data_IF_792960209464
#
_entry.id   IF_792960209464
#
_cell.length_a   1.000
_cell.length_b   1.000
_cell.length_c   1.000
_cell.angle_alpha   90.00
_cell.angle_beta   90.00
_cell.angle_gamma   90.00
#
_symmetry.space_group_name_H-M   'P 1'
#
loop_
_entity.id
_entity.type
_entity.pdbx_description
1 polymer ?
#
# COMPACT_ATOMS: atom_id res chain seq x y z
N UNK A 1 -82.80 -25.47 10.93
CA UNK A 1 -82.28 -24.39 11.46
C UNK A 1 -80.46 -24.63 10.71
N UNK A 2 -80.19 -23.82 10.11
CA UNK A 2 -78.71 -23.83 8.92
C UNK A 2 -78.62 -22.46 9.85
N UNK A 3 -77.41 -23.13 10.67
CA UNK A 3 -76.03 -22.31 11.15
C UNK A 3 -74.94 -21.76 9.72
N UNK A 4 -74.75 -20.97 9.47
CA UNK A 4 -74.17 -20.00 8.55
C UNK A 4 -72.64 -19.64 9.72
N UNK A 5 -71.27 -20.29 9.23
CA UNK A 5 -70.45 -19.71 9.79
C UNK A 5 -69.95 -18.38 9.28
N UNK A 6 -69.60 -17.25 9.38
CA UNK A 6 -68.38 -16.73 8.33
C UNK A 6 -66.95 -16.78 8.56
N UNK A 7 -66.68 -16.87 7.22
CA UNK A 7 -64.88 -17.18 6.94
C UNK A 7 -64.11 -15.69 7.01
N UNK A 8 -63.67 -15.76 7.89
CA UNK A 8 -62.50 -14.86 8.44
C UNK A 8 -61.56 -14.81 7.43
N UNK A 9 -61.39 -14.35 6.52
CA UNK A 9 -60.16 -13.96 5.32
C UNK A 9 -59.29 -13.67 5.91
N UNK A 10 -57.90 -14.12 6.62
CA UNK A 10 -56.66 -13.70 7.26
C UNK A 10 -55.78 -12.91 6.08
N UNK A 11 -56.07 -11.75 5.78
CA UNK A 11 -54.74 -11.05 5.01
C UNK A 11 -53.24 -11.04 5.42
N UNK A 12 -52.55 -12.12 5.24
CA UNK A 12 -50.67 -12.12 4.75
C UNK A 12 -50.57 -10.65 4.44
N UNK A 13 -49.95 -9.31 4.96
CA UNK A 13 -49.18 -8.55 4.69
C UNK A 13 -47.74 -8.86 5.25
N UNK A 14 -46.93 -8.92 3.81
CA UNK A 14 -45.57 -9.67 3.33
C UNK A 14 -45.00 -8.13 3.38
N UNK A 15 -44.31 -7.97 4.88
CA UNK A 15 -43.31 -6.77 5.18
C UNK A 15 -42.62 -7.17 4.26
N UNK A 16 -41.87 -6.46 2.70
CA UNK A 16 -40.53 -6.76 2.15
C UNK A 16 -39.65 -6.00 2.66
N UNK A 17 -38.52 -6.47 3.28
CA UNK A 17 -37.69 -6.35 4.35
C UNK A 17 -36.87 -5.67 2.60
N UNK A 18 -36.93 -4.41 2.24
CA UNK A 18 -36.36 -3.68 1.60
C UNK A 18 -34.22 -4.17 1.98
N UNK A 19 -33.78 -4.17 1.57
CA UNK A 19 -32.00 -4.16 1.66
C UNK A 19 -31.61 -2.63 1.30
N UNK A 20 -31.79 -2.09 2.42
CA UNK A 20 -30.91 -0.41 1.58
C UNK A 20 -29.02 -1.46 1.51
N UNK A 21 -28.41 -1.63 -0.15
CA UNK A 21 -27.67 -1.57 -0.02
C UNK A 21 -27.04 -0.33 -0.13
N UNK A 22 -26.30 0.06 1.45
CA UNK A 22 -25.37 1.00 1.79
C UNK A 22 -23.95 0.57 1.09
N UNK A 23 -24.08 1.87 0.07
CA UNK A 23 -23.11 1.98 -0.72
C UNK A 23 -21.80 2.49 0.45
N UNK A 24 -21.02 1.51 0.67
CA UNK A 24 -19.93 2.11 1.50
C UNK A 24 -18.81 2.52 0.06
N UNK A 25 -18.64 3.86 0.07
CA UNK A 25 -17.58 4.29 -0.93
C UNK A 25 -16.22 4.14 0.18
N UNK A 26 -15.90 3.86 0.74
CA UNK A 26 -15.06 3.49 1.65
C UNK A 26 -13.86 2.43 0.47
N UNK A 27 -12.85 3.30 -0.05
CA UNK A 27 -12.21 2.42 -1.12
C UNK A 27 -11.92 1.20 -0.44
N UNK A 28 -11.94 0.39 -1.42
CA UNK A 28 -12.06 -1.18 -1.22
C UNK A 28 -9.99 -1.30 -0.68
N UNK A 29 -9.65 -2.07 0.39
CA UNK A 29 -8.48 -2.38 0.33
C UNK A 29 -7.74 -3.00 -0.91
N UNK A 30 -6.39 -3.02 -1.06
CA UNK A 30 -6.07 -3.64 -1.84
C UNK A 30 -5.65 -5.11 -1.31
N UNK A 31 -7.41 -5.77 -1.04
CA UNK A 31 -7.54 -6.56 -0.17
C UNK A 31 -7.29 -8.17 -1.15
N UNK A 32 -6.56 -9.27 -1.24
CA UNK A 32 -6.31 -10.12 -2.34
C UNK A 32 -5.09 -10.01 -2.48
N UNK A 33 -3.79 -9.49 -2.51
CA UNK A 33 -2.70 -9.50 -2.31
C UNK A 33 -1.82 -9.85 -0.92
N UNK A 34 -1.01 -10.74 -1.23
CA UNK A 34 -0.47 -10.74 0.34
C UNK A 34 0.25 -9.65 0.92
N UNK A 35 0.33 -9.89 2.08
CA UNK A 35 1.11 -9.04 2.77
C UNK A 35 2.78 -8.60 2.41
N UNK A 36 3.14 -9.39 1.63
CA UNK A 36 4.48 -9.40 1.35
C UNK A 36 4.26 -9.10 -0.46
N UNK A 37 3.34 -8.67 -1.48
CA UNK A 37 3.33 -8.58 -2.70
C UNK A 37 4.19 -7.60 -2.62
N UNK A 38 4.95 -7.75 -4.10
CA UNK A 38 6.34 -6.97 -4.61
C UNK A 38 5.17 -6.59 -5.81
N UNK A 39 5.29 -5.10 -6.51
CA UNK A 39 5.36 -4.85 -7.57
C UNK A 39 5.46 -6.09 -8.92
N UNK A 40 5.17 -6.14 -10.21
CA UNK A 40 5.34 -6.91 -11.60
C UNK A 40 5.20 -5.87 -12.02
N UNK A 41 5.97 -5.16 -12.79
CA UNK A 41 6.47 -4.27 -14.06
C UNK A 41 7.13 -4.22 -14.95
N UNK A 42 7.31 -3.97 -16.18
CA UNK A 42 8.59 -4.13 -16.87
C UNK A 42 9.39 -2.49 -16.76
N UNK A 43 10.90 -3.29 -16.60
CA UNK A 43 11.67 -2.42 -16.79
C UNK A 43 12.13 -1.54 -17.77
N UNK A 44 11.34 -1.47 -19.16
CA UNK A 44 11.91 -1.22 -20.62
C UNK A 44 10.45 -0.50 -20.21
N UNK A 45 9.45 0.19 -19.25
CA UNK A 45 8.32 0.51 -19.40
C UNK A 45 8.64 1.81 -19.14
N UNK A 46 7.64 2.93 -19.73
CA UNK A 46 7.86 4.66 -19.40
C UNK A 46 6.40 4.81 -19.04
N UNK A 47 6.06 4.00 -17.71
CA UNK A 47 4.36 4.67 -17.27
C UNK A 47 4.50 5.63 -16.22
N UNK A 48 4.89 7.01 -16.02
CA UNK A 48 4.81 8.16 -14.66
C UNK A 48 4.22 7.22 -13.52
N UNK A 49 5.17 7.34 -12.32
CA UNK A 49 4.30 7.31 -11.24
C UNK A 49 3.50 8.25 -10.96
N UNK A 50 2.05 7.85 -10.41
CA UNK A 50 1.12 9.15 -10.43
C UNK A 50 1.64 9.74 -9.38
N UNK A 51 2.20 9.74 -8.34
CA UNK A 51 2.33 10.78 -7.07
C UNK A 51 4.10 10.79 -6.96
N UNK A 52 5.08 10.39 -7.53
CA UNK A 52 6.44 10.76 -7.70
C UNK A 52 7.16 11.35 -8.94
N UNK A 53 7.55 12.73 -9.13
CA UNK A 53 8.62 12.87 -10.09
C UNK A 53 9.69 12.17 -10.37
N UNK A 54 9.50 11.93 -11.51
CA UNK A 54 10.56 10.88 -12.62
C UNK A 54 12.27 11.82 -12.07
N UNK A 55 11.93 13.15 -12.11
CA UNK A 55 13.70 14.12 -12.17
C UNK A 55 13.61 14.02 -10.24
N UNK A 56 13.00 14.06 -9.72
CA UNK A 56 12.97 14.30 -8.20
C UNK A 56 13.30 13.04 -7.80
N UNK A 57 12.77 12.02 -8.26
CA UNK A 57 13.40 10.30 -7.74
C UNK A 57 15.11 10.28 -8.56
N UNK A 58 15.19 10.88 -9.47
CA UNK A 58 17.00 10.30 -9.73
C UNK A 58 17.32 11.62 -8.68
N UNK A 59 16.90 12.34 -8.80
CA UNK A 59 18.07 13.69 -8.21
C UNK A 59 18.08 12.95 -6.32
N UNK A 60 17.13 12.63 -5.98
CA UNK A 60 16.90 12.01 -4.36
C UNK A 60 17.61 10.78 -4.34
N UNK A 61 17.51 9.59 -4.99
CA UNK A 61 18.22 8.60 -5.19
C UNK A 61 20.01 8.48 -5.55
N UNK A 62 20.14 9.82 -6.39
CA UNK A 62 20.99 9.56 -6.51
C UNK A 62 21.76 9.02 -8.05
N UNK A 63 20.86 8.45 -8.37
CA UNK A 63 20.83 7.61 -9.87
C UNK A 63 19.61 7.90 -10.82
N UNK A 64 20.45 7.91 -12.10
CA UNK A 64 19.23 8.02 -13.31
C UNK A 64 18.49 7.05 -13.81
N UNK A 65 17.19 7.31 -13.61
CA UNK A 65 16.14 6.64 -14.32
C UNK A 65 16.02 6.52 -15.77
N UNK A 66 16.14 4.93 -16.19
CA UNK A 66 15.99 4.53 -17.32
C UNK A 66 14.96 4.15 -18.10
N UNK A 67 13.53 4.07 -16.64
CA UNK A 67 12.68 3.06 -16.99
C UNK A 67 11.70 3.58 -15.93
N UNK A 68 10.41 3.47 -16.08
CA UNK A 68 9.37 3.81 -14.65
C UNK A 68 8.18 3.23 -15.00
N UNK A 69 7.76 2.24 -14.11
CA UNK A 69 6.69 1.31 -14.01
C UNK A 69 5.41 1.13 -13.02
N UNK A 70 4.42 1.33 -13.00
CA UNK A 70 3.58 1.03 -12.24
C UNK A 70 2.23 -0.17 -12.14
N UNK A 71 2.35 -0.65 -11.46
CA UNK A 71 1.05 -1.69 -10.69
C UNK A 71 0.01 -1.54 -10.32
N UNK A 72 -1.16 -1.13 -11.02
CA UNK A 72 -2.47 -1.12 -11.03
C UNK A 72 -3.08 -2.26 -10.29
N UNK A 73 -2.57 -3.90 -9.45
CA UNK A 73 -2.81 -4.32 -8.48
C UNK A 73 -3.31 -3.83 -7.31
N UNK A 74 -2.01 -2.50 -7.03
CA UNK A 74 -2.28 -2.09 -5.71
C UNK A 74 -3.14 -1.18 -5.80
N UNK A 75 -3.51 -0.54 -4.67
CA UNK A 75 -5.40 0.40 -4.70
C UNK A 75 -4.52 1.70 -5.05
N UNK A 76 -3.52 1.87 -3.77
CA UNK A 76 -2.87 3.32 -4.65
C UNK A 76 -1.38 2.50 -6.11
N UNK A 77 -1.26 2.71 -7.10
CA UNK A 77 -0.41 2.27 -7.62
C UNK A 77 1.01 1.84 -7.27
N UNK A 78 1.10 0.63 -6.86
CA UNK A 78 3.11 0.54 -6.81
C UNK A 78 4.16 1.00 -7.74
N UNK A 79 4.35 1.90 -7.64
CA UNK A 79 6.20 2.53 -8.21
C UNK A 79 7.32 1.64 -8.44
N UNK A 80 7.74 1.47 -9.57
CA UNK A 80 9.43 0.82 -10.00
C UNK A 80 9.88 1.54 -10.78
N UNK A 81 11.12 2.15 -10.18
CA UNK A 81 12.10 2.95 -11.43
C UNK A 81 13.12 2.26 -11.40
N UNK A 82 13.94 2.15 -12.37
CA UNK A 82 14.93 1.47 -12.86
C UNK A 82 16.04 2.48 -13.16
N UNK A 83 17.51 1.84 -13.23
CA UNK A 83 18.63 2.59 -13.17
C UNK A 83 19.81 1.40 -14.20
N UNK A 84 20.94 1.30 -14.47
CA UNK A 84 21.53 0.27 -14.89
C UNK A 84 21.67 -0.89 -14.52
N UNK A 85 21.41 -1.09 -13.58
CA UNK A 85 21.29 -2.40 -12.97
C UNK A 85 20.10 -3.30 -12.94
N UNK A 86 20.13 -4.81 -12.97
CA UNK A 86 19.13 -5.60 -13.59
C UNK A 86 17.80 -5.20 -12.09
N UNK A 87 17.94 -5.03 -11.08
CA UNK A 87 16.79 -4.54 -10.34
C UNK A 87 16.83 -2.88 -10.23
N UNK A 88 15.19 -2.71 -9.79
CA UNK A 88 14.83 -1.53 -9.43
C UNK A 88 15.85 -0.85 -8.74
N UNK A 89 16.13 0.55 -8.73
CA UNK A 89 16.78 1.58 -8.20
C UNK A 89 15.75 1.65 -7.13
N UNK A 90 14.24 1.96 -6.88
CA UNK A 90 13.41 2.38 -6.21
C UNK A 90 12.43 1.75 -6.24
N UNK A 91 11.58 1.15 -5.40
CA UNK A 91 10.11 0.21 -5.52
C UNK A 91 9.27 1.04 -4.09
N UNK A 92 8.59 1.53 -5.01
CA UNK A 92 7.70 2.32 -3.70
C UNK A 92 5.85 1.53 -3.69
N UNK A 93 5.42 1.21 -2.67
CA UNK A 93 4.67 0.20 -2.41
C UNK A 93 3.43 1.67 -1.46
N UNK A 94 2.62 1.63 -1.51
CA UNK A 94 1.24 1.97 -0.56
C UNK A 94 0.71 0.88 -0.66
N UNK A 95 -0.06 0.55 0.93
CA UNK A 95 -1.06 -0.54 1.45
C UNK A 95 -2.17 0.36 2.00
N UNK A 96 -3.40 -0.08 1.67
CA UNK A 96 -4.60 0.04 2.18
C UNK A 96 -4.95 -1.08 3.07
N UNK A 97 -4.63 -1.23 4.44
CA UNK A 97 -5.15 -2.21 4.78
C UNK A 97 -6.09 -2.52 5.79
N UNK A 98 -7.01 -3.56 5.99
CA UNK A 98 -8.50 -3.82 6.74
C UNK A 98 -8.35 -3.18 8.10
N UNK A 99 -7.07 -2.67 8.69
CA UNK A 99 -6.90 -3.13 9.61
C UNK A 99 -4.91 -2.16 10.37
N UNK A 100 -5.21 -1.65 11.55
CA UNK A 100 -3.66 -1.18 11.37
C UNK A 100 -3.05 -2.27 12.00
N UNK A 101 -3.39 -3.47 12.43
CA UNK A 101 -2.67 -4.26 12.78
C UNK A 101 -1.88 -5.23 11.39
N UNK A 102 -2.51 -5.21 10.21
CA UNK A 102 -2.50 -5.91 8.82
C UNK A 102 -1.35 -4.81 8.42
N UNK A 103 -1.52 -3.49 8.58
CA UNK A 103 -0.84 -2.14 7.87
C UNK A 103 0.65 -2.76 8.89
N UNK A 104 0.50 -2.56 10.40
CA UNK A 104 1.99 -3.09 10.66
C UNK A 104 2.85 -3.82 10.16
N UNK A 105 1.47 -5.44 10.00
CA UNK A 105 2.18 -6.66 9.25
C UNK A 105 3.03 -6.44 7.74
N UNK A 106 2.80 -5.57 6.72
CA UNK A 106 3.27 -4.79 5.76
C UNK A 106 5.13 -4.15 6.23
N UNK A 107 5.07 -3.31 7.31
CA UNK A 107 6.06 -2.97 8.11
C UNK A 107 7.20 -4.01 8.52
N UNK A 108 6.10 -4.69 9.34
CA UNK A 108 7.52 -5.91 10.20
C UNK A 108 8.06 -6.70 8.50
N UNK A 109 7.26 -7.24 7.82
CA UNK A 109 7.28 -8.06 6.75
C UNK A 109 8.87 -7.14 5.94
N UNK A 110 8.58 -5.83 5.18
CA UNK A 110 9.65 -5.01 4.79
C UNK A 110 11.04 -4.29 5.75
N UNK A 111 10.56 -4.37 7.10
CA UNK A 111 11.75 -3.73 7.78
C UNK A 111 11.82 -5.12 9.43
N UNK A 112 12.11 -5.91 9.39
CA UNK A 112 11.80 -6.80 10.32
C UNK A 112 12.32 -6.43 11.64
N UNK A 113 11.37 -6.20 12.72
CA UNK A 113 12.05 -6.06 13.88
C UNK A 113 13.12 -5.90 14.45
N UNK A 114 13.87 -7.58 14.53
CA UNK A 114 15.12 -8.03 15.06
C UNK A 114 15.86 -7.79 14.58
N UNK A 115 15.82 -6.75 13.07
CA UNK A 115 17.08 -6.72 12.54
C UNK A 115 17.20 -5.04 11.81
N UNK A 116 16.11 -4.13 12.28
CA UNK A 116 15.94 -2.92 11.65
C UNK A 116 16.00 -1.84 13.32
N UNK A 117 16.41 -0.68 13.13
CA UNK A 117 16.22 0.21 13.26
C UNK A 117 14.72 1.40 13.49
N UNK A 118 14.16 1.49 14.54
CA UNK A 118 13.03 2.46 14.40
C UNK A 118 13.09 3.07 13.65
N UNK A 119 11.73 3.72 12.83
CA UNK A 119 11.21 4.79 12.03
C UNK A 119 10.23 5.41 12.51
N UNK A 120 10.10 6.83 12.56
CA UNK A 120 9.09 7.52 13.20
C UNK A 120 8.91 8.83 12.33
N UNK A 121 9.37 9.05 10.87
CA UNK A 121 9.07 10.05 10.33
C UNK A 121 7.69 9.82 9.10
N UNK A 122 7.02 10.12 8.73
CA UNK A 122 6.86 11.46 8.83
C UNK A 122 6.02 11.79 10.35
N UNK A 123 5.66 13.14 11.29
CA UNK A 123 5.11 12.83 11.98
C UNK A 123 3.69 12.09 12.29
N UNK A 124 3.28 11.14 13.22
CA UNK A 124 2.58 9.97 13.59
C UNK A 124 2.71 9.24 12.61
N UNK A 125 3.28 8.12 12.13
CA UNK A 125 3.89 7.48 11.40
C UNK A 125 4.77 6.69 12.15
N UNK A 126 5.04 5.21 12.43
CA UNK A 126 5.77 4.52 13.08
C UNK A 126 6.52 2.92 12.33
N UNK A 127 7.36 2.53 12.18
CA UNK A 127 7.88 1.75 11.81
C UNK A 127 9.51 1.46 11.72
N UNK A 128 9.86 0.84 10.37
CA UNK A 128 11.42 0.62 10.45
C UNK A 128 11.61 0.89 9.74
N UNK A 129 13.70 0.74 9.31
CA UNK A 129 14.53 1.38 8.64
C UNK A 129 15.65 0.25 9.05
N UNK A 130 16.09 -0.02 7.60
CA UNK A 130 17.26 -0.34 7.59
C UNK A 130 18.43 -0.23 6.28
N UNK A 131 19.41 -0.18 6.60
CA UNK A 131 20.86 0.00 5.68
C UNK A 131 20.94 -1.12 4.95
N UNK A 132 21.75 -1.27 3.60
CA UNK A 132 21.94 -2.18 2.96
C UNK A 132 22.82 -3.06 3.57
N UNK A 133 22.64 -4.64 3.36
CA UNK A 133 23.22 -5.44 4.25
C UNK A 133 22.60 -5.93 5.54
N UNK A 134 22.33 -5.26 5.93
CA UNK A 134 21.41 -6.03 7.32
C UNK A 134 20.54 -6.39 7.31
N UNK A 135 19.88 -6.26 6.24
CA UNK A 135 18.58 -7.72 6.25
C UNK A 135 18.53 -8.70 5.18
N UNK A 136 19.37 -10.00 5.48
CA UNK A 136 19.27 -11.49 4.46
C UNK A 136 18.75 -11.79 3.30
N UNK A 137 19.20 -11.63 2.34
CA UNK A 137 18.54 -11.74 0.85
C UNK A 137 17.86 -10.39 0.69
N UNK A 138 17.98 -9.01 1.13
CA UNK A 138 17.66 -7.68 0.87
C UNK A 138 19.04 -7.08 0.15
N UNK A 139 18.36 -6.14 -1.06
CA UNK A 139 19.35 -5.61 -1.78
C UNK A 139 18.58 -4.08 -1.21
N UNK A 140 20.08 -3.26 -0.91
CA UNK A 140 20.19 -1.86 -0.27
C UNK A 140 19.19 -1.85 0.62
N UNK A 141 19.00 -0.69 0.83
CA UNK A 141 18.06 -0.37 2.29
C UNK A 141 16.82 0.09 2.12
N UNK A 142 16.22 -0.29 3.10
CA UNK A 142 14.52 -0.08 3.37
C UNK A 142 14.29 1.04 4.47
N UNK A 143 13.02 1.42 3.85
CA UNK A 143 11.84 2.07 4.83
C UNK A 143 10.43 1.89 4.93
N UNK A 144 9.86 1.53 6.12
CA UNK A 144 8.50 1.03 5.89
C UNK A 144 7.91 2.15 7.44
N UNK A 145 6.74 2.75 6.80
CA UNK A 145 6.06 3.03 8.06
C UNK A 145 4.53 2.55 7.86
N UNK A 146 3.42 3.00 8.99
CA UNK A 146 2.62 2.73 8.79
C UNK A 146 1.85 3.84 9.88
N UNK A 147 0.38 4.02 9.54
CA UNK A 147 -0.64 5.20 10.00
C UNK A 147 -1.94 4.99 10.00
N UNK A 148 -2.39 4.02 11.13
CA UNK A 148 -3.99 3.50 10.88
C UNK A 148 -3.90 2.32 9.93
N UNK A 149 -4.40 2.38 9.11
CA UNK A 149 -4.69 0.94 8.29
C UNK A 149 -4.10 1.14 7.24
N UNK A 150 -2.39 2.64 6.54
CA UNK A 150 -2.02 2.63 5.58
C UNK A 150 -0.58 1.84 5.79
N UNK A 151 -0.06 1.74 5.27
CA UNK A 151 1.44 1.16 5.47
C UNK A 151 1.98 1.81 3.96
N UNK A 152 2.95 2.54 3.86
CA UNK A 152 4.36 2.88 2.94
C UNK A 152 5.44 2.54 3.07
N UNK A 153 5.92 1.92 2.39
CA UNK A 153 7.29 1.00 2.12
C UNK A 153 7.89 1.71 0.81
N UNK A 154 9.19 1.72 1.09
CA UNK A 154 10.17 2.09 0.10
C UNK A 154 11.45 1.18 0.16
N UNK A 155 12.02 0.73 -1.10
CA UNK A 155 13.19 0.12 -1.31
C UNK A 155 14.02 0.78 -2.44
N UNK A 156 15.03 0.91 -1.66
CA UNK A 156 16.18 1.46 -2.60
C UNK A 156 17.11 0.26 -2.83
N UNK A 157 17.98 0.40 -3.93
CA UNK A 157 19.42 -0.57 -4.13
C UNK A 157 20.61 0.32 -3.62
N UNK A 158 20.32 1.47 -2.74
CA UNK A 158 21.36 2.37 -2.04
C UNK A 158 21.27 1.96 -0.75
N UNK A 159 22.57 1.86 -0.01
CA UNK A 159 22.57 1.59 1.57
C UNK A 159 22.27 2.17 2.31
N UNK A 160 22.01 3.34 2.21
CA UNK A 160 21.42 4.60 3.45
C UNK A 160 19.66 4.73 3.03
N UNK A 161 19.23 4.35 4.08
CA UNK A 161 17.70 4.38 4.53
C UNK A 161 17.60 5.77 4.30
N UNK A 162 18.36 6.59 4.70
CA UNK A 162 17.38 7.83 4.47
C UNK A 162 17.27 8.62 2.95
N UNK A 163 17.61 7.90 2.44
CA UNK A 163 16.90 8.35 0.79
C UNK A 163 15.97 7.07 0.52
N UNK A 164 15.42 6.44 1.36
CA UNK A 164 13.99 5.62 0.91
C UNK A 164 13.11 6.55 2.20
N UNK A 165 13.46 6.83 3.21
CA UNK A 165 13.23 7.87 4.03
C UNK A 165 12.14 9.01 3.47
N UNK A 166 13.36 9.79 2.61
CA UNK A 166 13.20 10.95 1.90
C UNK A 166 11.81 10.57 0.95
N UNK A 167 11.88 9.25 -0.09
CA UNK A 167 11.16 8.95 -0.99
C UNK A 167 10.37 8.80 -0.41
N UNK A 168 10.00 7.89 0.70
CA UNK A 168 8.28 7.94 1.74
C UNK A 168 7.53 8.55 2.05
N UNK A 169 8.69 10.25 2.79
CA UNK A 169 8.18 11.36 3.19
C UNK A 169 7.21 12.04 1.64
N UNK A 170 7.73 12.32 0.75
CA UNK A 170 7.40 12.58 -0.25
C UNK A 170 6.41 12.29 -0.83
N UNK A 171 6.24 10.90 -1.30
CA UNK A 171 5.13 9.85 -1.33
C UNK A 171 3.66 10.35 -0.82
N UNK A 172 4.04 10.28 0.96
CA UNK A 172 2.52 10.58 1.61
C UNK A 172 2.58 11.76 1.53
N UNK A 173 3.02 12.32 1.55
CA UNK A 173 3.29 14.41 1.24
C UNK A 173 2.07 14.62 -0.17
N UNK A 174 2.11 13.79 -1.04
CA UNK A 174 2.00 14.13 -2.62
C UNK A 174 0.29 13.38 -2.38
N UNK A 175 0.32 12.39 -1.71
CA UNK A 175 -0.95 11.54 -1.70
C UNK A 175 -2.11 11.80 -0.13
N UNK A 176 -1.57 13.02 0.30
CA UNK A 176 -2.06 13.54 1.20
C UNK A 176 -2.62 12.43 2.62
N UNK A 177 -1.75 11.46 2.86
CA UNK A 177 -2.25 10.49 4.17
C UNK A 177 -1.86 11.34 5.72
#
# INVERSE_FOLDING_TARGET
MRSRLPIVLLVLALAGCGEQSLNDDNPTPDSGLPVEALPDTSRDGWQECPYLDTEWVARTNGQRVTGVGTDTRFDTPACQFWSYPEEPQLTVIVRHMDSPEQAMAVVDWATPVDLTQPADQPEGWDGGRHGGGDVPNRIGAAYSVAKGNVAVTVFTNQDESVKAEAVATEAITNLGL
#
